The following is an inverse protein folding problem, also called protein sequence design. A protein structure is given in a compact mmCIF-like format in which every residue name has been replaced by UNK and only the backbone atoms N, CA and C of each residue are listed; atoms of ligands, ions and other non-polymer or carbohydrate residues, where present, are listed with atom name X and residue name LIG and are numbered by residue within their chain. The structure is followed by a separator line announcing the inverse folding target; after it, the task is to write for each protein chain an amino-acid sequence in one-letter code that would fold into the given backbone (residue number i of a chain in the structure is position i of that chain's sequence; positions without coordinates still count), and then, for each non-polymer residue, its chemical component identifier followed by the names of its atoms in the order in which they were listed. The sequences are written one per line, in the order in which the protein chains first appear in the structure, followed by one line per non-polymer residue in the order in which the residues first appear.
data_IF_333530628784
#
_entry.id   IF_333530628784
#
_cell.length_a   1.000
_cell.length_b   1.000
_cell.length_c   1.000
_cell.angle_alpha   90.00
_cell.angle_beta   90.00
_cell.angle_gamma   90.00
#
_symmetry.space_group_name_H-M   'P 1'
#
loop_
_entity.id
_entity.type
_entity.pdbx_description
1 polymer ?
#
# COMPACT_ATOMS: atom_id res chain seq x y z
N UNK A 1 -17.82 55.21 -24.16
CA UNK A 1 -18.59 54.01 -23.23
C UNK A 1 -19.07 52.90 -24.02
N UNK A 2 -20.55 52.81 -24.95
CA UNK A 2 -20.68 52.05 -25.63
C UNK A 2 -19.63 50.44 -26.39
N UNK A 3 -18.55 51.51 -26.92
CA UNK A 3 -17.58 50.18 -27.66
C UNK A 3 -16.75 49.75 -27.10
N UNK A 4 -16.31 50.42 -25.79
CA UNK A 4 -15.48 49.49 -24.74
C UNK A 4 -16.29 48.30 -24.23
N UNK A 5 -17.10 48.37 -23.91
CA UNK A 5 -18.36 47.45 -23.43
C UNK A 5 -18.37 46.34 -24.32
N UNK A 6 -18.03 46.60 -25.98
CA UNK A 6 -18.42 45.70 -26.97
C UNK A 6 -17.13 44.52 -26.61
N UNK A 7 -16.30 45.24 -26.68
CA UNK A 7 -14.44 44.65 -27.14
C UNK A 7 -14.39 43.86 -25.90
N UNK A 8 -14.89 43.78 -24.75
CA UNK A 8 -14.62 43.43 -23.49
C UNK A 8 -15.76 41.67 -23.83
N UNK A 9 -16.49 42.04 -24.48
CA UNK A 9 -17.57 40.85 -24.48
C UNK A 9 -16.91 40.11 -25.14
N UNK A 10 -16.59 40.95 -26.52
CA UNK A 10 -15.69 39.50 -27.83
C UNK A 10 -14.28 38.92 -27.13
N UNK A 11 -13.82 39.48 -25.76
CA UNK A 11 -12.80 38.55 -25.41
C UNK A 11 -12.83 37.78 -24.71
N UNK A 12 -14.23 38.13 -23.80
CA UNK A 12 -14.48 36.83 -22.79
C UNK A 12 -15.28 35.27 -23.45
N UNK A 13 -15.61 35.53 -24.69
CA UNK A 13 -16.43 34.87 -25.69
C UNK A 13 -15.41 33.70 -25.94
N UNK A 14 -13.72 34.81 -26.52
CA UNK A 14 -13.12 33.69 -27.11
C UNK A 14 -12.01 32.62 -25.88
N UNK A 15 -12.59 32.84 -24.37
CA UNK A 15 -12.01 31.98 -23.22
C UNK A 15 -13.41 30.86 -22.89
N UNK A 16 -14.29 30.36 -23.60
CA UNK A 16 -15.09 29.48 -23.15
C UNK A 16 -14.66 28.05 -24.38
N UNK A 17 -13.90 28.34 -25.56
CA UNK A 17 -14.16 26.58 -26.32
C UNK A 17 -13.09 25.91 -26.25
N UNK A 18 -12.02 26.69 -25.09
CA UNK A 18 -10.94 25.80 -24.95
C UNK A 18 -10.95 24.59 -24.04
N UNK A 19 -12.61 24.61 -23.04
CA UNK A 19 -12.78 23.18 -22.62
C UNK A 19 -13.26 21.95 -22.45
N UNK A 20 -13.34 21.97 -24.20
CA UNK A 20 -14.11 20.68 -24.65
C UNK A 20 -13.32 19.64 -25.59
N UNK A 21 -12.11 19.27 -25.33
CA UNK A 21 -11.29 18.60 -25.76
C UNK A 21 -10.74 17.46 -25.67
N UNK A 22 -12.00 16.16 -25.68
CA UNK A 22 -11.69 15.36 -24.55
C UNK A 22 -10.10 14.62 -25.36
N UNK A 23 -9.29 14.89 -24.74
CA UNK A 23 -7.90 14.24 -24.63
C UNK A 23 -8.05 13.17 -23.48
N UNK A 24 -7.83 12.00 -23.60
CA UNK A 24 -7.17 10.55 -22.60
C UNK A 24 -6.39 11.35 -21.88
N UNK A 25 -6.30 11.76 -20.78
CA UNK A 25 -5.45 12.34 -19.83
C UNK A 25 -4.69 10.79 -19.69
N UNK A 26 -3.63 10.53 -19.95
CA UNK A 26 -2.29 9.07 -20.24
C UNK A 26 -2.22 9.95 -18.61
N UNK A 27 -2.58 9.27 -17.48
CA UNK A 27 -2.40 9.40 -16.26
C UNK A 27 -0.20 9.10 -16.03
N UNK A 28 -0.21 10.78 -16.18
CA UNK A 28 1.45 10.76 -15.78
C UNK A 28 1.81 9.76 -14.92
N UNK A 29 2.42 8.50 -14.94
CA UNK A 29 2.77 7.97 -14.47
C UNK A 29 4.01 8.90 -13.41
N UNK A 30 3.49 9.31 -12.76
CA UNK A 30 4.60 9.75 -11.38
C UNK A 30 5.77 9.18 -11.36
N UNK A 31 7.09 9.81 -11.71
CA UNK A 31 8.25 9.13 -12.28
C UNK A 31 8.60 9.31 -10.59
N UNK A 32 7.84 8.17 -9.72
CA UNK A 32 8.70 7.59 -8.46
C UNK A 32 9.67 7.56 -9.44
N UNK A 33 11.19 8.46 -8.69
CA UNK A 33 12.47 7.98 -8.64
C UNK A 33 12.84 6.56 -8.25
N UNK A 34 13.56 5.82 -9.44
CA UNK A 34 13.62 4.17 -9.11
C UNK A 34 14.27 3.68 -7.74
N UNK A 35 13.44 3.75 -6.55
CA UNK A 35 13.97 3.45 -5.66
C UNK A 35 14.48 2.00 -5.50
N UNK A 36 15.86 1.87 -4.89
CA UNK A 36 16.62 0.56 -5.46
C UNK A 36 15.92 -0.79 -4.44
N UNK A 37 14.86 -1.39 -4.60
CA UNK A 37 14.33 -2.09 -4.11
C UNK A 37 14.89 -3.46 -3.75
N UNK A 38 15.75 -3.95 -4.15
CA UNK A 38 16.85 -4.72 -4.19
C UNK A 38 18.07 -4.86 -3.40
N UNK A 39 18.12 -3.88 -2.29
CA UNK A 39 18.34 -3.82 -0.67
C UNK A 39 17.78 -4.23 0.44
N UNK A 40 16.25 -4.03 0.02
CA UNK A 40 15.46 -4.03 0.94
C UNK A 40 15.24 -5.44 1.21
N UNK A 41 14.53 -6.08 2.03
CA UNK A 41 14.17 -7.34 2.53
C UNK A 41 13.13 -7.22 3.16
N UNK A 42 12.06 -8.03 2.52
CA UNK A 42 10.87 -8.18 3.45
C UNK A 42 10.57 -10.03 3.75
N UNK A 43 10.25 -9.85 5.08
CA UNK A 43 10.10 -10.99 5.54
C UNK A 43 8.71 -11.25 5.56
N UNK A 44 7.82 -12.21 4.89
CA UNK A 44 6.32 -12.37 5.35
C UNK A 44 6.12 -13.28 6.09
N UNK A 45 5.87 -13.40 7.66
CA UNK A 45 5.27 -14.23 8.70
C UNK A 45 4.33 -14.70 8.65
N UNK A 46 4.08 -16.24 8.31
CA UNK A 46 3.14 -16.74 8.32
C UNK A 46 2.19 -17.83 9.17
N UNK A 47 2.62 -19.22 9.23
CA UNK A 47 2.01 -19.58 9.42
C UNK A 47 2.46 -21.29 10.26
N UNK A 48 2.40 -22.56 10.43
CA UNK A 48 2.87 -23.62 10.28
C UNK A 48 2.82 -24.24 8.53
N UNK A 49 4.17 -24.94 8.22
CA UNK A 49 4.09 -25.40 6.97
C UNK A 49 3.06 -26.39 6.33
N UNK A 50 2.33 -26.75 7.62
CA UNK A 50 0.94 -27.69 7.42
C UNK A 50 -0.43 -26.90 6.97
N UNK A 51 -0.42 -25.38 7.44
CA UNK A 51 -1.64 -25.00 7.42
C UNK A 51 -1.55 -23.77 6.11
N UNK A 52 -2.57 -23.27 5.75
CA UNK A 52 -3.13 -22.48 4.71
C UNK A 52 -2.08 -20.93 4.97
N UNK A 53 -1.87 -20.79 5.75
CA UNK A 53 -1.13 -19.37 5.63
C UNK A 53 0.12 -19.12 4.97
N UNK A 54 0.59 -20.52 5.32
CA UNK A 54 2.20 -20.80 4.86
C UNK A 54 2.05 -20.57 3.28
N UNK A 55 1.16 -21.58 2.20
CA UNK A 55 1.14 -21.03 1.44
C UNK A 55 0.77 -19.93 0.37
N UNK A 56 -0.33 -18.82 1.49
CA UNK A 56 -0.46 -17.60 0.39
C UNK A 56 0.48 -17.03 1.37
N UNK A 57 1.56 -16.62 2.24
CA UNK A 57 1.97 -16.27 2.83
C UNK A 57 3.77 -16.14 1.40
N UNK A 58 3.95 -17.54 1.09
CA UNK A 58 5.00 -17.97 -0.37
C UNK A 58 4.16 -17.25 -1.92
N UNK A 59 3.09 -17.16 -1.61
CA UNK A 59 2.39 -16.33 -3.13
C UNK A 59 2.30 -14.64 -2.40
N UNK A 60 2.50 -14.50 -1.28
CA UNK A 60 2.46 -13.33 -1.43
C UNK A 60 3.67 -12.31 -1.18
N UNK A 61 5.23 -13.22 -0.78
CA UNK A 61 6.54 -13.43 -0.98
C UNK A 61 6.79 -13.08 -2.75
N UNK A 62 5.91 -13.84 -3.19
CA UNK A 62 6.48 -13.92 -4.44
C UNK A 62 6.00 -12.62 -5.26
N UNK A 63 4.87 -12.55 -5.22
CA UNK A 63 4.57 -10.94 -5.75
C UNK A 63 5.32 -9.99 -5.34
N UNK A 64 5.89 -9.79 -4.24
CA UNK A 64 6.20 -8.88 -3.41
C UNK A 64 8.14 -9.02 -4.20
N UNK A 65 8.80 -10.00 -4.32
CA UNK A 65 9.85 -10.50 -5.01
C UNK A 65 9.22 -9.80 -6.43
N UNK A 66 8.47 -10.09 -7.17
CA UNK A 66 8.47 -9.11 -8.72
C UNK A 66 8.75 -7.49 -8.59
N UNK A 67 8.06 -7.09 -7.51
CA UNK A 67 8.21 -6.13 -7.38
C UNK A 67 9.74 -5.20 -7.41
N UNK A 68 10.38 -6.59 -6.46
CA UNK A 68 12.00 -5.80 -7.05
C UNK A 68 12.70 -5.85 -5.40
N UNK A 69 11.95 -6.47 -4.80
CA UNK A 69 12.71 -6.55 -3.17
C UNK A 69 12.85 -7.85 -3.20
N UNK A 70 13.96 -8.17 -2.31
CA UNK A 70 14.25 -9.12 -1.81
C UNK A 70 13.49 -9.82 -0.57
N UNK A 71 12.98 -11.28 -0.94
CA UNK A 71 11.32 -11.47 -0.03
C UNK A 71 11.80 -12.94 0.62
N UNK A 72 11.32 -13.74 1.48
CA UNK A 72 10.78 -14.75 1.98
C UNK A 72 9.55 -14.68 2.86
N UNK A 73 9.17 -16.26 2.52
CA UNK A 73 7.82 -16.68 3.40
C UNK A 73 8.80 -17.53 4.51
N UNK A 74 8.20 -16.95 6.10
CA UNK A 74 8.65 -17.63 7.28
C UNK A 74 7.60 -18.20 7.71
N UNK A 75 7.68 -19.46 8.20
CA UNK A 75 6.84 -20.39 9.12
C UNK A 75 7.46 -20.04 10.72
N UNK A 76 5.90 -19.48 11.20
CA UNK A 76 5.85 -19.48 12.21
C UNK A 76 4.73 -20.27 13.24
N UNK A 77 4.19 -19.79 14.47
CA UNK A 77 2.97 -20.44 15.21
C UNK A 77 2.00 -19.72 14.78
N UNK A 78 1.78 -19.14 14.18
CA UNK A 78 0.77 -18.01 13.12
C UNK A 78 0.37 -16.57 13.95
N UNK A 79 -0.63 -16.57 14.20
CA UNK A 79 -1.47 -14.89 14.54
C UNK A 79 -0.67 -14.58 15.61
N UNK A 80 -0.51 -15.05 16.95
CA UNK A 80 0.04 -14.34 17.87
C UNK A 80 1.71 -13.95 18.09
N UNK A 81 2.05 -15.05 17.26
CA UNK A 81 3.49 -14.86 17.09
C UNK A 81 4.03 -13.97 16.15
N UNK A 82 2.61 -13.98 14.86
CA UNK A 82 2.92 -12.83 13.95
C UNK A 82 2.86 -11.58 14.50
N UNK A 83 2.15 -11.44 15.54
CA UNK A 83 1.68 -9.77 15.57
C UNK A 83 3.04 -9.53 16.77
N UNK A 84 3.33 -10.13 17.70
CA UNK A 84 4.70 -9.81 18.53
C UNK A 84 5.76 -10.00 17.56
N UNK A 85 6.31 -10.78 16.79
CA UNK A 85 7.30 -10.43 15.58
C UNK A 85 7.03 -9.19 14.90
N UNK A 86 6.38 -9.05 14.12
CA UNK A 86 5.86 -7.43 13.75
C UNK A 86 6.30 -6.23 14.82
N UNK A 87 5.59 -5.95 16.27
CA UNK A 87 5.86 -5.20 17.36
C UNK A 87 7.55 -5.37 17.85
N UNK A 88 8.09 -6.16 17.65
CA UNK A 88 9.65 -6.54 17.83
C UNK A 88 10.25 -6.03 16.63
N UNK A 89 9.43 -5.74 15.27
CA UNK A 89 10.89 -5.75 13.75
C UNK A 89 11.32 -6.85 13.55
N UNK A 90 10.93 -8.46 13.74
CA UNK A 90 11.17 -9.09 13.65
C UNK A 90 10.71 -9.72 12.38
N UNK A 91 9.62 -8.68 11.24
CA UNK A 91 9.36 -9.06 10.17
C UNK A 91 8.59 -7.92 9.49
N UNK A 92 8.12 -7.80 8.32
CA UNK A 92 7.86 -6.81 7.65
C UNK A 92 6.39 -7.11 7.10
N UNK A 93 5.89 -7.79 7.21
CA UNK A 93 4.39 -8.68 6.78
C UNK A 93 4.29 -9.52 7.51
N UNK A 94 3.07 -9.62 7.93
CA UNK A 94 1.99 -11.13 8.66
C UNK A 94 0.83 -11.47 8.48
N UNK A 95 0.36 -12.37 8.00
CA UNK A 95 -0.63 -12.97 8.34
C UNK A 95 -1.03 -12.99 9.53
N UNK A 96 -2.51 -12.81 9.93
CA UNK A 96 -3.05 -12.56 11.25
C UNK A 96 -4.23 -12.60 11.50
N UNK A 97 -5.25 -13.23 12.62
CA UNK A 97 -6.90 -13.03 12.31
C UNK A 97 -6.93 -11.51 12.84
N UNK A 98 -8.04 -11.15 12.19
CA UNK A 98 -8.57 -9.71 12.53
C UNK A 98 -8.98 -9.36 13.95
N UNK A 99 -9.51 -10.31 14.69
CA UNK A 99 -9.91 -10.01 16.46
C UNK A 99 -8.71 -10.54 17.02
N UNK A 100 -7.80 -10.49 16.65
CA UNK A 100 -6.45 -11.10 17.28
C UNK A 100 -5.86 -8.96 17.18
N UNK A 101 -5.64 -8.64 16.35
CA UNK A 101 -5.23 -7.44 15.96
C UNK A 101 -5.72 -6.57 16.14
N UNK A 102 -7.26 -6.75 16.67
CA UNK A 102 -7.73 -5.23 17.41
C UNK A 102 -7.31 -5.44 18.25
N UNK A 103 -7.69 -7.09 19.72
CA UNK A 103 -7.17 -6.73 20.51
C UNK A 103 -5.67 -6.39 21.00
N UNK A 104 -4.37 -6.44 20.10
CA UNK A 104 -3.27 -5.76 19.87
C UNK A 104 -3.35 -4.12 19.67
N UNK A 105 -3.98 -4.48 19.29
CA UNK A 105 -3.99 -2.50 18.96
C UNK A 105 -4.77 -1.75 20.21
N UNK A 106 -6.06 -2.82 20.62
CA UNK A 106 -6.38 -1.85 21.95
C UNK A 106 -6.28 -2.14 23.26
N UNK A 107 -5.24 -3.00 23.31
CA UNK A 107 -3.97 -3.42 24.07
C UNK A 107 -5.20 -4.28 25.37
N UNK A 108 -6.02 -5.40 24.92
CA UNK A 108 -7.00 -6.07 25.89
C UNK A 108 -6.40 -7.18 25.80
N UNK A 109 -7.18 -8.20 26.53
CA UNK A 109 -7.27 -9.92 25.98
C UNK A 109 -5.95 -9.96 26.44
N UNK A 110 -5.61 -11.30 24.93
CA UNK A 110 -4.09 -11.74 25.31
C UNK A 110 -3.18 -10.40 25.45
N UNK A 111 -3.11 -9.50 24.72
CA UNK A 111 -2.60 -8.42 24.30
C UNK A 111 -2.21 -7.70 25.44
N UNK A 112 -2.67 -7.28 26.87
CA UNK A 112 -3.37 -6.26 28.09
C UNK A 112 -1.85 -6.15 28.54
N UNK A 113 -1.86 -5.13 28.34
CA UNK A 113 -0.26 -4.35 29.01
C UNK A 113 1.09 -4.69 28.05
N UNK A 114 0.50 -4.94 26.75
CA UNK A 114 1.91 -5.15 26.20
C UNK A 114 1.79 -3.90 24.97
N UNK A 115 2.77 -3.22 24.96
CA UNK A 115 3.00 -1.85 23.92
C UNK A 115 2.59 -2.43 22.38
#
# INVERSE_FOLDING_TARGET
MKKFFALMMMIVMAFTVAACGGGEKKADKAAAGKVDRSKEFITVLTGPTSGIYFPIGGAFSKVVGEMGYKTSATATGATAENINAILTGKGELAIAMSDSVIQAVEAFGAYQGKP
#
